data_IF_827031727811
#
_entry.id   IF_827031727811
#
_cell.length_a   1.000
_cell.length_b   1.000
_cell.length_c   1.000
_cell.angle_alpha   90.00
_cell.angle_beta   90.00
_cell.angle_gamma   90.00
#
_symmetry.space_group_name_H-M   'P 1'
#
loop_
_entity.id
_entity.type
_entity.pdbx_description
1 polymer ?
#
# COMPACT_ATOMS: atom_id res chain seq x y z
N UNK A 1 16.13 -12.78 -20.97
CA UNK A 1 15.12 -14.17 -21.07
C UNK A 1 13.99 -13.12 -20.47
N UNK A 2 12.73 -12.78 -21.45
CA UNK A 2 11.62 -12.45 -21.21
C UNK A 2 11.07 -12.73 -19.99
N UNK A 3 11.04 -12.81 -18.78
CA UNK A 3 9.85 -13.38 -17.91
C UNK A 3 8.69 -12.51 -18.28
N UNK A 4 7.45 -13.82 -19.09
CA UNK A 4 6.16 -12.84 -19.21
C UNK A 4 5.73 -13.07 -17.66
N UNK A 5 5.49 -11.87 -17.28
CA UNK A 5 5.15 -11.46 -16.07
C UNK A 5 3.58 -12.21 -16.14
N UNK A 6 3.15 -12.71 -15.02
CA UNK A 6 1.78 -13.56 -15.12
C UNK A 6 1.07 -12.80 -14.74
N UNK A 7 0.19 -11.85 -15.53
CA UNK A 7 -0.97 -11.08 -15.18
C UNK A 7 -2.13 -12.07 -14.74
N UNK A 8 -2.69 -11.05 -13.64
CA UNK A 8 -3.67 -12.07 -12.97
C UNK A 8 -4.50 -10.98 -12.80
N UNK A 9 -6.01 -11.12 -13.80
CA UNK A 9 -6.71 -10.75 -14.46
C UNK A 9 -7.90 -10.44 -13.06
N UNK A 10 -7.66 -11.19 -12.16
CA UNK A 10 -8.80 -10.69 -10.83
C UNK A 10 -8.45 -10.01 -10.27
N UNK A 11 -7.51 -9.17 -10.10
CA UNK A 11 -6.84 -8.55 -9.29
C UNK A 11 -7.46 -7.13 -9.90
N UNK A 12 -7.53 -6.82 -11.27
CA UNK A 12 -7.85 -5.78 -11.86
C UNK A 12 -9.54 -5.45 -11.56
N UNK A 13 -10.35 -6.30 -11.49
CA UNK A 13 -11.47 -6.39 -10.95
C UNK A 13 -11.97 -6.06 -9.39
N UNK A 14 -10.58 -6.61 -8.28
CA UNK A 14 -11.25 -6.33 -7.19
C UNK A 14 -10.30 -4.70 -7.16
N UNK A 15 -9.34 -4.17 -7.76
CA UNK A 15 -8.89 -3.03 -7.72
C UNK A 15 -9.72 -2.00 -7.97
N UNK A 16 -11.13 -2.24 -9.29
CA UNK A 16 -11.77 -1.61 -9.72
C UNK A 16 -13.09 -1.26 -8.46
N UNK A 17 -13.55 -2.32 -7.87
CA UNK A 17 -14.04 -2.59 -6.69
C UNK A 17 -14.21 -1.42 -5.77
N UNK A 18 -12.34 -1.67 -5.51
CA UNK A 18 -12.07 -1.33 -4.12
C UNK A 18 -12.01 0.70 -4.47
N UNK A 19 -11.78 1.00 -6.00
CA UNK A 19 -11.70 2.20 -6.43
C UNK A 19 -13.22 2.65 -5.90
N UNK A 20 -13.97 2.05 -6.78
CA UNK A 20 -15.75 2.79 -6.82
C UNK A 20 -16.09 2.67 -5.06
N UNK A 21 -15.80 1.64 -4.56
CA UNK A 21 -15.93 1.95 -2.89
C UNK A 21 -15.59 2.80 -2.63
N UNK A 22 -14.72 3.43 -2.49
CA UNK A 22 -13.47 4.59 -1.82
C UNK A 22 -14.64 5.76 -2.50
N UNK A 23 -14.76 6.07 -3.81
CA UNK A 23 -15.35 7.45 -4.55
C UNK A 23 -16.77 7.26 -4.10
N UNK A 24 -17.65 6.15 -3.90
CA UNK A 24 -19.18 6.12 -3.51
C UNK A 24 -19.08 6.58 -2.26
N UNK A 25 -17.89 6.31 -1.52
CA UNK A 25 -18.30 6.58 0.01
C UNK A 25 -17.82 8.19 0.66
N UNK A 26 -16.87 8.72 -0.39
CA UNK A 26 -16.99 10.08 -0.52
C UNK A 26 -17.85 10.64 -0.95
N UNK A 27 -18.63 10.16 -2.19
CA UNK A 27 -20.40 11.11 -2.59
C UNK A 27 -21.33 10.73 -2.19
N UNK A 28 -21.29 9.27 -1.16
CA UNK A 28 -22.72 8.99 -0.32
C UNK A 28 -22.39 8.69 0.58
N UNK A 29 -21.75 9.25 1.62
CA UNK A 29 -20.70 9.29 2.99
C UNK A 29 -21.94 8.52 3.72
N UNK A 30 -23.79 8.83 3.52
CA UNK A 30 -24.31 8.20 4.90
C UNK A 30 -25.04 6.67 3.82
N UNK A 31 -24.65 6.41 3.21
CA UNK A 31 -25.59 5.19 2.39
C UNK A 31 -24.51 4.30 2.26
N UNK A 32 -22.87 4.94 2.47
CA UNK A 32 -21.90 3.51 1.75
C UNK A 32 -21.06 3.64 2.70
N UNK A 33 -21.22 3.27 4.09
CA UNK A 33 -20.45 3.59 5.31
C UNK A 33 -19.02 2.72 5.14
N UNK A 34 -19.06 1.63 4.51
CA UNK A 34 -17.83 0.94 4.64
C UNK A 34 -16.93 1.27 3.27
N UNK A 35 -17.08 1.86 2.30
CA UNK A 35 -16.44 2.11 1.24
C UNK A 35 -15.04 2.51 1.41
N UNK A 36 -14.29 3.04 2.66
CA UNK A 36 -12.85 3.49 2.75
C UNK A 36 -12.24 2.45 3.36
N UNK A 37 -13.15 0.85 3.09
CA UNK A 37 -12.33 -0.54 3.25
C UNK A 37 -11.72 -0.68 1.52
N UNK A 38 -11.94 -0.20 1.00
CA UNK A 38 -11.18 -0.17 -0.24
C UNK A 38 -9.86 0.83 -0.53
N UNK A 39 -9.69 1.19 0.53
CA UNK A 39 -7.84 1.51 0.51
C UNK A 39 -6.93 -0.30 1.23
N UNK A 40 -7.60 -0.56 2.39
CA UNK A 40 -6.84 -1.56 2.46
C UNK A 40 -7.02 -2.58 1.77
N UNK A 41 -7.94 -2.92 1.18
CA UNK A 41 -7.87 -4.11 0.03
C UNK A 41 -6.85 -3.76 -1.03
N UNK A 42 -7.06 -2.74 -1.60
CA UNK A 42 -5.52 -1.83 -2.47
C UNK A 42 -4.23 -2.13 -1.95
N UNK A 43 -4.13 -2.01 -0.29
CA UNK A 43 -2.89 -2.43 -0.15
C UNK A 43 -2.39 -3.61 -0.15
N UNK A 44 -3.35 -4.50 0.29
CA UNK A 44 -3.26 -5.95 0.74
C UNK A 44 -2.64 -6.32 -1.43
N UNK A 45 -3.25 -5.82 -2.08
CA UNK A 45 -3.22 -6.49 -3.41
C UNK A 45 -1.80 -5.63 -4.03
N UNK A 46 -1.67 -4.45 -3.68
CA UNK A 46 -0.14 -3.85 -3.66
C UNK A 46 0.90 -4.59 -2.91
N UNK A 47 0.52 -4.82 -2.05
CA UNK A 47 1.83 -5.84 -1.29
C UNK A 47 1.96 -7.65 -1.77
N UNK A 48 1.13 -7.81 -2.10
CA UNK A 48 1.23 -8.87 -2.93
C UNK A 48 2.03 -8.89 -3.96
N UNK A 49 1.70 -7.94 -5.07
CA UNK A 49 2.39 -7.88 -6.32
C UNK A 49 3.49 -7.49 -6.34
N UNK A 50 3.66 -7.02 -5.34
CA UNK A 50 5.13 -6.47 -5.51
C UNK A 50 6.21 -7.70 -4.69
N UNK A 51 5.96 -8.42 -3.76
CA UNK A 51 6.38 -9.22 -3.10
C UNK A 51 6.36 -10.69 -4.12
N UNK A 52 5.59 -10.67 -5.21
CA UNK A 52 5.63 -11.97 -6.01
C UNK A 52 6.34 -11.44 -7.16
N UNK A 53 6.31 -10.19 -7.60
CA UNK A 53 7.55 -9.62 -8.39
C UNK A 53 8.77 -10.03 -8.49
N UNK A 54 8.96 -9.48 -6.95
CA UNK A 54 10.76 -9.35 -5.91
C UNK A 54 11.03 -10.97 -6.04
N UNK A 55 10.13 -11.48 -5.19
CA UNK A 55 10.04 -13.21 -5.74
C UNK A 55 10.48 -13.97 -7.01
N UNK A 56 9.45 -13.53 -7.98
CA UNK A 56 9.76 -14.46 -9.37
C UNK A 56 11.49 -14.03 -9.70
N UNK A 57 12.17 -12.98 -9.57
CA UNK A 57 13.22 -12.52 -9.58
C UNK A 57 14.56 -12.99 -8.91
N UNK A 58 13.73 -13.34 -7.62
CA UNK A 58 14.95 -14.13 -7.10
C UNK A 58 14.79 -15.37 -6.97
N UNK A 59 14.13 -15.95 -7.99
CA UNK A 59 13.90 -17.25 -8.49
C UNK A 59 14.50 -17.37 -10.04
N UNK A 60 14.26 -16.45 -10.56
CA UNK A 60 14.94 -16.81 -11.72
C UNK A 60 16.32 -16.06 -11.81
N UNK A 61 17.15 -15.08 -11.17
CA UNK A 61 18.24 -14.54 -10.96
C UNK A 61 19.20 -15.04 -9.67
N UNK A 62 18.48 -15.61 -8.83
CA UNK A 62 18.83 -16.11 -7.48
C UNK A 62 19.66 -14.09 -7.03
N UNK A 63 18.78 -13.09 -7.40
CA UNK A 63 19.76 -12.10 -7.06
C UNK A 63 18.21 -10.95 -7.26
N UNK A 64 17.82 -9.73 -6.40
CA UNK A 64 17.09 -8.90 -6.70
C UNK A 64 18.04 -7.31 -7.00
N UNK A 65 17.43 -6.92 -7.78
CA UNK A 65 18.09 -5.63 -8.10
C UNK A 65 17.09 -4.12 -7.61
N UNK A 66 17.47 -3.92 -6.62
CA UNK A 66 16.79 -3.40 -5.42
C UNK A 66 16.55 -2.05 -6.24
N UNK A 67 17.88 -1.32 -7.34
CA UNK A 67 18.00 0.17 -7.73
C UNK A 67 17.11 0.00 -8.43
N UNK A 68 17.11 -0.86 -9.57
CA UNK A 68 16.43 -0.88 -11.07
C UNK A 68 14.47 -1.49 -10.18
N UNK A 69 14.32 -2.08 -9.49
CA UNK A 69 12.79 -1.63 -8.70
C UNK A 69 12.72 -0.68 -8.27
N UNK A 70 13.18 0.43 -7.45
CA UNK A 70 12.64 1.42 -7.04
C UNK A 70 12.78 2.77 -7.98
N UNK A 71 13.72 2.05 -9.29
CA UNK A 71 13.69 3.42 -10.23
C UNK A 71 12.58 3.59 -11.33
N UNK A 72 12.33 1.89 -11.70
CA UNK A 72 10.38 1.53 -11.93
C UNK A 72 9.53 1.94 -10.92
N UNK A 73 9.29 2.06 -10.04
CA UNK A 73 8.48 2.87 -9.33
C UNK A 73 8.15 3.72 -9.19
N UNK A 74 9.55 4.77 -9.21
CA UNK A 74 9.51 6.31 -9.28
C UNK A 74 8.93 6.84 -10.56
N UNK A 75 9.47 5.80 -11.58
CA UNK A 75 8.96 6.67 -13.18
C UNK A 75 7.74 6.21 -13.34
N UNK A 76 6.94 4.89 -12.45
CA UNK A 76 5.69 5.10 -12.38
C UNK A 76 4.60 6.05 -11.44
N UNK A 77 5.07 6.04 -10.80
CA UNK A 77 4.65 7.25 -9.30
C UNK A 77 4.78 8.55 -9.40
N UNK A 78 5.89 8.99 -10.37
CA UNK A 78 6.24 10.56 -9.70
C UNK A 78 5.25 11.07 -10.80
N UNK A 79 5.04 10.87 -12.18
CA UNK A 79 4.65 11.42 -13.05
C UNK A 79 3.27 11.82 -12.84
N UNK A 80 2.43 10.65 -12.09
CA UNK A 80 1.01 11.44 -11.75
C UNK A 80 1.06 12.14 -10.60
N UNK A 81 1.64 11.76 -9.57
CA UNK A 81 2.05 13.00 -8.20
C UNK A 81 2.14 14.02 -8.81
N UNK A 82 2.76 14.44 -9.71
CA UNK A 82 3.47 15.60 -9.86
C UNK A 82 2.34 16.14 -10.95
N UNK A 83 1.75 15.57 -12.13
CA UNK A 83 0.59 16.05 -12.36
C UNK A 83 -0.73 16.69 -11.62
N UNK A 84 -1.04 15.95 -10.84
CA UNK A 84 -2.26 16.08 -9.85
C UNK A 84 -1.45 16.80 -8.44
N UNK A 85 -0.52 17.09 -8.16
CA UNK A 85 0.10 18.23 -7.59
C UNK A 85 -0.21 19.43 -8.50
N UNK A 86 0.64 19.54 -9.32
CA UNK A 86 0.20 20.51 -10.34
C UNK A 86 -1.15 21.59 -10.90
N UNK A 87 -2.03 20.34 -10.87
CA UNK A 87 -3.55 20.69 -11.28
C UNK A 87 -4.23 20.82 -10.22
N UNK A 88 -3.90 20.35 -9.20
CA UNK A 88 -4.96 20.96 -7.74
C UNK A 88 -4.25 22.15 -7.18
N UNK A 89 -2.70 22.19 -7.48
CA UNK A 89 -2.25 23.72 -6.90
C UNK A 89 -2.92 24.75 -7.62
N UNK A 90 -3.27 24.57 -8.83
CA UNK A 90 -3.18 25.78 -9.84
C UNK A 90 -4.85 25.99 -9.55
N UNK A 91 -5.71 24.69 -9.60
CA UNK A 91 -6.91 25.19 -9.10
C UNK A 91 -7.13 25.88 -7.87
N UNK A 92 -6.18 25.61 -6.62
CA UNK A 92 -6.68 26.42 -5.89
C UNK A 92 -6.10 27.83 -6.20
N UNK A 93 -4.91 28.13 -6.18
CA UNK A 93 -4.37 29.42 -6.41
C UNK A 93 -5.36 30.26 -7.59
N UNK A 94 -6.34 29.53 -8.03
CA UNK A 94 -7.41 29.95 -9.47
C UNK A 94 -8.48 30.32 -8.69
N UNK A 95 -9.14 29.74 -7.78
CA UNK A 95 -10.19 29.33 -7.35
C UNK A 95 -10.62 28.85 -6.14
N UNK A 96 -9.58 28.72 -4.98
CA UNK A 96 -9.68 28.90 -3.63
C UNK A 96 -8.79 29.11 -2.59
N UNK A 97 -8.25 30.24 -2.93
CA UNK A 97 -6.79 30.95 -1.69
C UNK A 97 -6.82 30.73 -0.41
N UNK A 98 -8.62 29.97 0.01
CA UNK A 98 -7.75 30.05 1.18
C UNK A 98 -7.84 28.79 1.71
N UNK A 99 -7.08 27.61 0.50
CA UNK A 99 -6.34 26.23 1.36
C UNK A 99 -5.13 26.71 0.63
N UNK A 100 -4.63 28.35 0.23
CA UNK A 100 -2.86 27.90 0.01
C UNK A 100 -1.99 28.40 1.20
N UNK A 101 -2.69 28.41 2.03
CA UNK A 101 -1.82 28.32 3.72
C UNK A 101 -1.00 27.02 4.04
N UNK A 102 -1.80 26.13 3.26
CA UNK A 102 -1.04 24.25 3.67
C UNK A 102 -0.82 24.36 2.54
N UNK A 103 -0.58 24.80 1.29
CA UNK A 103 -0.08 23.95 -0.08
C UNK A 103 1.29 23.62 0.20
N UNK A 104 2.30 24.70 0.55
CA UNK A 104 3.80 24.07 0.44
C UNK A 104 4.10 22.91 1.20
N UNK A 105 3.38 22.87 2.77
CA UNK A 105 3.78 21.96 3.46
C UNK A 105 3.14 20.63 2.52
N UNK A 106 1.87 20.78 2.36
CA UNK A 106 1.18 19.72 1.73
C UNK A 106 1.83 18.98 0.22
N UNK A 107 2.75 19.32 -0.47
CA UNK A 107 3.52 19.56 -1.79
C UNK A 107 4.29 19.18 -1.31
N UNK A 108 5.43 19.33 -0.62
CA UNK A 108 6.92 19.13 0.03
C UNK A 108 6.62 17.55 0.90
N UNK A 109 5.24 17.88 1.30
CA UNK A 109 5.37 16.26 2.56
C UNK A 109 4.75 14.93 1.25
N UNK A 110 4.23 15.57 0.03
CA UNK A 110 3.72 14.62 -0.92
C UNK A 110 4.70 13.88 -1.42
N UNK A 111 5.78 14.87 -2.25
CA UNK A 111 7.17 14.91 -2.93
C UNK A 111 7.93 13.26 -2.46
N UNK A 112 7.99 13.94 -0.90
CA UNK A 112 8.75 12.63 -0.29
C UNK A 112 8.18 11.65 0.37
N UNK A 113 6.93 11.33 0.25
CA UNK A 113 6.12 10.52 0.78
C UNK A 113 6.14 10.06 1.69
N UNK A 114 5.91 12.00 2.96
CA UNK A 114 5.94 11.51 4.14
C UNK A 114 4.22 12.27 4.88
N UNK A 115 3.61 12.74 3.67
CA UNK A 115 2.08 13.76 3.90
C UNK A 115 0.97 12.83 4.61
N UNK A 116 1.10 11.48 5.09
CA UNK A 116 0.62 10.81 6.29
C UNK A 116 0.41 11.25 7.54
N UNK A 117 1.75 11.89 7.89
CA UNK A 117 2.61 12.14 8.91
C UNK A 117 2.12 13.70 9.42
N UNK A 118 2.17 14.31 7.89
CA UNK A 118 2.07 16.05 7.65
C UNK A 118 1.03 16.15 8.00
N UNK A 119 0.03 15.51 7.70
CA UNK A 119 -1.59 15.50 7.88
C UNK A 119 -2.19 15.58 9.31
N UNK A 120 -1.60 13.89 9.66
CA UNK A 120 -1.54 13.76 11.35
C UNK A 120 -0.82 14.99 12.58
N UNK A 121 -0.06 15.32 12.00
CA UNK A 121 0.83 16.63 12.86
C UNK A 121 0.04 17.83 12.76
N UNK A 122 -0.23 18.62 11.27
CA UNK A 122 -1.04 19.19 11.17
C UNK A 122 -3.02 19.09 12.20
N UNK A 123 -2.95 18.23 12.65
CA UNK A 123 -4.79 17.67 13.06
C UNK A 123 -5.78 17.66 12.00
N UNK A 124 -5.28 17.66 10.55
CA UNK A 124 -6.31 17.48 9.68
C UNK A 124 -7.09 16.37 8.93
N UNK A 125 -7.88 16.06 10.22
CA UNK A 125 -9.15 14.79 10.51
C UNK A 125 -9.29 14.29 8.90
N UNK A 126 -9.21 12.99 8.77
CA UNK A 126 -9.63 12.54 7.63
C UNK A 126 -11.37 11.83 7.73
N UNK A 127 -11.98 12.49 8.67
CA UNK A 127 -13.05 11.93 8.82
C UNK A 127 -13.90 13.03 8.72
N UNK A 128 -13.50 14.69 9.71
CA UNK A 128 -14.08 15.77 9.23
C UNK A 128 -14.19 16.36 7.71
N UNK A 129 -13.45 16.18 6.69
CA UNK A 129 -13.01 17.01 5.49
C UNK A 129 -14.54 16.60 5.01
N UNK A 130 -15.61 15.95 4.82
CA UNK A 130 -16.93 15.97 4.57
C UNK A 130 -17.39 17.58 4.43
N UNK A 131 -17.02 18.30 5.05
CA UNK A 131 -17.33 20.08 5.48
C UNK A 131 -15.99 20.79 4.89
N UNK A 132 -14.90 20.07 4.57
CA UNK A 132 -14.20 21.10 3.84
C UNK A 132 -12.93 20.69 3.02
N UNK A 133 -13.54 19.96 1.71
CA UNK A 133 -12.89 19.20 1.05
C UNK A 133 -11.44 19.29 0.55
N UNK A 134 -10.01 19.33 0.81
CA UNK A 134 -9.13 19.70 0.56
C UNK A 134 -8.57 18.27 -0.53
N UNK A 135 -8.59 19.06 -1.86
CA UNK A 135 -8.21 17.83 -2.62
C UNK A 135 -6.59 17.30 -2.76
N UNK A 136 -5.73 17.01 -1.64
CA UNK A 136 -4.75 16.25 -1.31
C UNK A 136 -5.08 15.59 -0.52
N UNK A 137 -6.10 15.17 0.36
CA UNK A 137 -6.26 14.23 1.55
C UNK A 137 -5.96 12.51 1.20
N UNK A 138 -6.22 12.58 0.37
CA UNK A 138 -6.13 11.08 -0.33
C UNK A 138 -3.81 11.09 -0.36
N UNK A 139 -3.46 11.69 -0.61
CA UNK A 139 -2.29 11.68 -0.06
C UNK A 139 -1.25 10.92 0.62
N UNK A 140 -2.19 10.68 1.92
CA UNK A 140 -1.48 10.16 2.67
C UNK A 140 -1.48 8.41 2.23
N UNK A 141 -1.94 7.91 1.45
CA UNK A 141 -2.17 6.43 1.49
C UNK A 141 -1.12 6.42 0.36
N UNK A 142 -0.36 7.44 -0.35
CA UNK A 142 -0.12 6.86 -1.46
C UNK A 142 1.12 7.29 -0.85
N UNK A 143 1.55 8.22 0.81
CA UNK A 143 2.43 7.75 1.36
C UNK A 143 3.11 6.47 2.17
N UNK A 144 2.07 5.80 2.90
CA UNK A 144 1.85 5.04 3.38
C UNK A 144 2.54 3.90 2.14
N UNK A 145 1.94 3.54 1.18
CA UNK A 145 2.44 2.59 -0.03
C UNK A 145 3.77 2.86 -0.39
N UNK A 146 4.47 3.93 -0.06
CA UNK A 146 5.39 4.21 -0.65
C UNK A 146 6.77 3.69 0.29
N UNK A 147 6.12 3.93 1.29
CA UNK A 147 6.96 3.73 2.86
C UNK A 147 7.45 2.24 2.91
N UNK A 148 5.78 1.46 2.33
CA UNK A 148 5.89 0.30 2.26
C UNK A 148 6.61 -0.77 1.52
N UNK A 149 6.84 0.23 -0.02
CA UNK A 149 7.63 0.14 -1.10
C UNK A 149 9.23 -0.05 -0.61
N UNK A 150 9.32 0.93 0.39
CA UNK A 150 10.67 1.03 0.66
C UNK A 150 11.40 -0.25 1.57
N UNK A 151 10.79 -0.46 2.14
CA UNK A 151 10.73 -1.77 3.87
C UNK A 151 10.74 -2.77 3.23
N UNK A 152 9.40 -3.73 2.41
CA UNK A 152 9.20 -4.67 2.14
C UNK A 152 10.18 -5.22 0.97
N UNK A 153 10.80 -4.94 -0.03
CA UNK A 153 11.98 -5.04 -0.75
C UNK A 153 12.96 -5.41 0.22
N UNK A 154 13.29 -4.58 0.83
CA UNK A 154 15.01 -4.66 2.08
C UNK A 154 14.63 -6.08 3.18
N UNK A 155 13.34 -6.57 3.37
CA UNK A 155 13.45 -7.31 4.28
C UNK A 155 13.23 -8.63 3.56
N UNK A 156 12.31 -8.85 2.64
CA UNK A 156 13.01 -9.62 1.41
C UNK A 156 14.06 -10.37 1.35
N UNK A 157 14.85 -9.19 0.78
CA UNK A 157 16.37 -9.53 0.32
C UNK A 157 16.87 -9.63 1.39
N UNK A 158 17.28 -9.16 2.45
CA UNK A 158 17.43 -9.58 4.27
C UNK A 158 17.56 -11.18 4.10
N UNK A 159 15.83 -11.48 3.96
CA UNK A 159 15.39 -13.22 4.32
C UNK A 159 16.49 -14.27 3.90
N UNK A 160 16.29 -13.77 2.28
CA UNK A 160 16.35 -14.62 1.32
C UNK A 160 18.00 -14.77 1.40
N UNK A 161 19.12 -13.49 1.01
CA UNK A 161 20.25 -13.65 1.64
C UNK A 161 20.84 -14.96 2.87
N UNK A 162 20.14 -14.25 4.05
CA UNK A 162 19.74 -15.58 5.33
C UNK A 162 19.45 -16.79 5.22
N UNK A 163 19.51 -17.00 4.11
CA UNK A 163 18.49 -18.75 3.63
C UNK A 163 17.21 -19.18 4.25
N UNK A 164 16.86 -18.35 4.87
CA UNK A 164 15.10 -18.35 5.75
C UNK A 164 14.20 -19.09 4.05
N UNK A 165 13.72 -20.36 4.76
CA UNK A 165 12.80 -20.75 3.69
C UNK A 165 11.47 -20.00 3.75
N UNK A 166 10.99 -20.43 2.59
CA UNK A 166 9.89 -19.64 1.92
C UNK A 166 8.21 -19.17 3.01
N UNK A 167 8.21 -20.61 3.88
CA UNK A 167 7.75 -20.61 4.68
C UNK A 167 7.65 -19.80 5.91
N UNK A 168 9.02 -19.69 6.36
CA UNK A 168 9.28 -18.76 7.87
C UNK A 168 9.34 -17.17 7.13
N UNK A 169 9.80 -17.34 5.99
CA UNK A 169 9.62 -15.60 5.56
C UNK A 169 8.19 -15.60 5.02
N UNK A 170 7.09 -15.86 4.67
CA UNK A 170 5.53 -16.23 4.69
C UNK A 170 5.43 -15.17 6.09
N UNK A 171 5.61 -16.40 7.19
CA UNK A 171 5.10 -16.54 8.55
C UNK A 171 5.45 -14.80 9.42
N UNK A 172 6.98 -14.73 8.85
CA UNK A 172 7.07 -13.53 9.58
C UNK A 172 6.63 -12.21 8.86
N UNK A 173 6.01 -12.36 7.88
CA UNK A 173 5.05 -11.17 7.02
C UNK A 173 3.71 -11.21 7.68
N UNK A 174 3.38 -12.50 8.23
CA UNK A 174 2.12 -12.44 8.72
C UNK A 174 1.95 -11.95 9.94
N UNK A 175 3.45 -12.27 10.53
CA UNK A 175 3.73 -11.90 12.15
C UNK A 175 3.77 -10.73 12.47
N UNK A 176 4.14 -10.22 11.35
CA UNK A 176 4.09 -8.48 11.11
C UNK A 176 3.24 -7.94 11.09
N UNK A 177 2.01 -8.36 10.04
CA UNK A 177 0.80 -7.95 10.04
C UNK A 177 -0.47 -8.07 11.22
N UNK A 178 -0.08 -9.09 11.74
CA UNK A 178 -1.00 -9.16 13.05
C UNK A 178 -0.40 -8.09 14.13
N UNK A 179 0.98 -8.25 14.13
CA UNK A 179 1.63 -6.82 14.83
C UNK A 179 0.88 -5.67 14.69
N UNK A 180 1.11 -5.17 13.05
CA UNK A 180 0.09 -4.17 12.91
C UNK A 180 -0.97 -3.93 13.31
N UNK A 181 -1.83 -4.91 12.93
CA UNK A 181 -3.07 -4.74 13.21
C UNK A 181 -2.90 -4.76 14.85
N UNK A 182 -2.60 -5.47 15.41
CA UNK A 182 -2.64 -4.99 17.11
C UNK A 182 -2.52 -3.46 17.74
N UNK A 183 -1.37 -3.27 16.88
CA UNK A 183 -0.92 -1.67 17.05
C UNK A 183 -2.08 -0.69 16.97
N UNK A 184 -2.68 -0.99 15.83
CA UNK A 184 -3.74 -0.40 15.21
C UNK A 184 -5.42 -0.51 16.31
N UNK A 185 -5.35 -1.50 16.93
CA UNK A 185 -6.46 -1.49 18.34
C UNK A 185 -6.01 -1.41 19.12
N UNK A 186 -4.55 -1.39 19.79
CA UNK A 186 -4.06 -0.33 21.04
C UNK A 186 -4.49 0.94 20.95
N UNK A 187 -4.19 1.42 19.68
CA UNK A 187 -3.94 3.13 19.57
C UNK A 187 -5.10 3.41 19.17
N UNK A 188 -6.42 3.09 18.90
CA UNK A 188 -7.94 3.30 18.64
C UNK A 188 -8.60 3.60 19.73
N UNK A 189 -8.70 5.13 20.09
CA UNK A 189 -9.57 5.21 21.33
C UNK A 189 -10.92 5.35 20.84
N UNK A 190 -12.02 4.86 21.58
CA UNK A 190 -13.29 5.45 20.87
C UNK A 190 -13.78 7.07 21.22
N UNK A 191 -14.17 7.95 20.75
CA UNK A 191 -14.59 8.91 20.94
C UNK A 191 -13.42 10.01 21.01
N UNK A 192 -12.23 9.50 20.19
CA UNK A 192 -11.55 10.19 19.51
C UNK A 192 -11.08 10.26 18.13
N UNK A 193 -10.51 11.23 18.04
CA UNK A 193 -10.57 11.60 15.91
C UNK A 193 -9.65 10.44 15.74
N UNK A 194 -10.07 9.02 14.87
CA UNK A 194 -9.24 8.20 14.36
C UNK A 194 -8.17 8.49 13.66
N UNK A 195 -8.09 9.87 12.57
CA UNK A 195 -7.46 9.76 11.66
C UNK A 195 -5.73 9.79 12.19
N UNK A 196 -4.88 9.84 12.69
CA UNK A 196 -4.09 9.24 13.40
C UNK A 196 -3.55 7.57 13.23
N UNK A 197 -4.71 7.31 13.73
CA UNK A 197 -4.59 5.61 13.71
C UNK A 197 -4.95 4.80 12.62
N UNK A 198 -5.44 5.98 11.25
CA UNK A 198 -6.07 5.73 9.97
C UNK A 198 -5.31 5.75 9.15
N UNK A 199 -4.40 6.83 9.46
CA UNK A 199 -3.58 7.54 7.93
C UNK A 199 -2.28 7.16 8.38
N UNK A 200 -1.54 6.59 10.11
CA UNK A 200 -0.31 5.96 10.45
C UNK A 200 0.12 4.69 9.75
N UNK A 201 1.23 4.80 9.35
CA UNK A 201 1.70 4.00 8.91
C UNK A 201 2.18 2.70 9.20
N UNK A 202 2.84 2.55 10.72
CA UNK A 202 2.29 1.57 11.42
C UNK A 202 1.30 0.64 11.24
N UNK A 203 0.00 1.64 11.68
CA UNK A 203 -0.83 0.95 12.05
C UNK A 203 -1.76 -0.11 10.47
N UNK A 204 -1.59 0.88 9.28
CA UNK A 204 -1.60 0.44 8.22
C UNK A 204 -1.07 -0.56 7.39
N UNK A 205 0.56 -0.62 8.26
CA UNK A 205 1.26 -1.48 7.04
C UNK A 205 0.49 -3.47 7.07
N UNK A 206 -0.52 -3.61 8.42
CA UNK A 206 -1.10 -4.66 8.55
C UNK A 206 -1.64 -5.59 6.51
N UNK A 207 -2.59 -4.53 5.93
CA UNK A 207 -2.65 -5.15 4.81
C UNK A 207 -1.81 -5.18 3.49
N UNK A 208 -0.55 -4.46 3.77
CA UNK A 208 0.52 -4.78 2.77
C UNK A 208 1.21 -5.68 2.94
N UNK A 209 1.52 -6.08 4.61
CA UNK A 209 2.42 -7.14 5.06
C UNK A 209 1.54 -8.21 4.51
N UNK A 210 -0.04 -8.64 5.13
CA UNK A 210 -0.60 -9.69 4.90
C UNK A 210 -0.59 -10.00 3.16
N UNK A 211 -0.36 -8.90 2.58
CA UNK A 211 -0.25 -9.33 0.68
C UNK A 211 0.97 -9.81 0.44
N UNK A 212 2.12 -9.45 0.98
CA UNK A 212 3.35 -9.85 1.03
C UNK A 212 2.98 -11.22 1.37
N UNK A 213 3.19 -11.72 2.63
CA UNK A 213 2.24 -12.70 3.23
C UNK A 213 1.61 -13.83 2.18
N UNK A 214 0.98 -13.55 1.94
CA UNK A 214 -0.03 -14.31 0.78
C UNK A 214 0.32 -14.72 -0.57
N UNK A 215 1.89 -13.36 -0.85
CA UNK A 215 1.84 -13.51 -2.27
C UNK A 215 2.97 -14.96 -2.04
N UNK A 216 4.29 -15.14 -1.05
CA UNK A 216 4.71 -16.30 -0.54
C UNK A 216 3.87 -17.49 -0.18
N UNK A 217 2.99 -17.39 0.47
CA UNK A 217 2.13 -18.42 0.54
C UNK A 217 1.69 -19.16 -0.09
N UNK A 218 0.81 -18.56 -1.02
CA UNK A 218 -0.02 -19.22 -2.54
C UNK A 218 1.13 -20.19 -3.25
N UNK A 219 2.41 -19.54 -3.66
CA UNK A 219 3.52 -20.25 -3.97
C UNK A 219 3.73 -21.97 -3.27
N UNK A 220 3.88 -21.92 -1.87
CA UNK A 220 3.65 -22.88 -0.83
C UNK A 220 2.86 -24.25 -1.11
N UNK A 221 2.05 -23.55 -1.41
CA UNK A 221 0.68 -24.23 -1.53
C UNK A 221 0.50 -25.13 -2.84
N UNK A 222 0.71 -24.40 -3.87
CA UNK A 222 1.19 -25.07 -5.26
C UNK A 222 2.28 -25.87 -5.31
N UNK A 223 3.34 -25.40 -4.65
CA UNK A 223 4.38 -26.50 -4.38
C UNK A 223 3.99 -27.67 -3.88
N UNK A 224 3.53 -27.88 -2.92
CA UNK A 224 2.96 -28.71 -1.78
C UNK A 224 1.79 -29.47 -2.55
N UNK A 225 0.48 -28.96 -3.30
CA UNK A 225 -0.43 -29.76 -4.22
C UNK A 225 0.72 -30.53 -5.46
N UNK A 226 1.87 -30.04 -5.90
CA UNK A 226 2.39 -30.59 -7.66
C UNK A 226 3.35 -31.80 -6.97
N UNK A 227 3.79 -31.75 -5.44
CA UNK A 227 4.70 -32.41 -4.94
C UNK A 227 3.82 -33.99 -4.56
N UNK A 228 2.44 -33.58 -4.30
CA UNK A 228 1.31 -34.54 -4.01
C UNK A 228 0.98 -35.24 -4.86
N UNK A 229 0.65 -34.53 -6.55
CA UNK A 229 0.53 -35.10 -7.41
C UNK A 229 1.21 -36.13 -7.91
N UNK A 230 2.93 -35.91 -7.68
CA UNK A 230 3.62 -37.09 -8.44
C UNK A 230 3.27 -37.93 -8.08
N UNK A 231 2.88 -39.18 -8.80
CA UNK A 231 2.99 -40.39 -8.61
C UNK A 231 3.98 -41.57 -8.11
N UNK A 232 3.72 -42.13 -7.20
CA UNK A 232 5.23 -42.21 -6.17
C UNK A 232 5.94 -43.26 -7.52
N UNK A 233 7.17 -43.26 -8.07
CA UNK A 233 7.63 -44.12 -9.34
C UNK A 233 7.63 -45.63 -7.93
N UNK A 234 6.61 -46.46 -8.89
CA UNK A 234 7.32 -47.81 -8.08
C UNK A 234 8.59 -48.49 -8.52
#
# INVERSE_FOLDING_TARGET
>A
MNTKHRYITGFDGIRTIAVLGVIFYHLFPNTIKGGYLGVPVFFVISGYLIIDLLRQEWESNQKIHLKAFYFRRIKRLYPALIGLLVLCASYITLFQRNLLNNLRGVVFSSLLYFNNYWQIDNKLSYFDRFHNPDPFTHLWSLSVEAQNYLVLPILLVLFYKLGRKKDRVAGIFLLGSLASAIWMAIQFKPGVDPTAVYDGTFSRSFSMWLGASLAIFYQVIIYAQVFLKKPKKR
#
